data_IF_944507950829
#
_entry.id   IF_944507950829
#
_cell.length_a   1.000
_cell.length_b   1.000
_cell.length_c   1.000
_cell.angle_alpha   90.00
_cell.angle_beta   90.00
_cell.angle_gamma   90.00
#
_symmetry.space_group_name_H-M   'P 1'
#
loop_
_entity.id
_entity.type
_entity.pdbx_description
1 polymer ?
#
# COMPACT_ATOMS: atom_id res chain seq x y z
N UNK A 1 -8.84 8.77 -11.72
CA UNK A 1 -7.15 9.10 -11.19
C UNK A 1 -6.33 8.78 -12.05
N UNK A 2 -6.04 7.93 -12.20
CA UNK A 2 -4.53 6.90 -12.15
C UNK A 2 -4.18 7.04 -13.95
N UNK A 3 -4.90 6.77 -14.36
CA UNK A 3 -4.18 7.51 -16.16
C UNK A 3 -4.25 8.89 -16.60
N UNK A 4 -4.18 9.75 -15.19
CA UNK A 4 -3.28 11.30 -15.24
C UNK A 4 -2.30 11.38 -14.67
N UNK A 5 -1.42 9.79 -13.70
CA UNK A 5 -0.64 9.95 -12.85
C UNK A 5 0.13 9.00 -13.29
N UNK A 6 -0.04 8.04 -13.91
CA UNK A 6 0.71 6.93 -14.16
C UNK A 6 1.38 7.25 -15.74
N UNK A 7 2.99 6.53 -15.95
CA UNK A 7 3.22 6.94 -17.36
C UNK A 7 2.36 6.58 -17.93
N UNK A 8 2.47 7.45 -19.74
CA UNK A 8 1.94 6.99 -20.77
C UNK A 8 1.36 5.60 -21.03
N UNK A 9 0.51 4.90 -21.22
CA UNK A 9 0.37 3.44 -21.37
C UNK A 9 0.49 2.77 -20.65
N UNK A 10 1.30 2.91 -19.62
CA UNK A 10 0.76 2.41 -18.17
C UNK A 10 -0.47 1.90 -17.71
N UNK A 11 -1.62 0.33 -17.19
CA UNK A 11 -1.89 0.37 -16.36
C UNK A 11 -1.98 0.10 -14.95
N UNK A 12 -3.02 -0.05 -14.15
CA UNK A 12 -3.05 -0.12 -12.99
C UNK A 12 -1.82 -1.04 -11.76
N UNK A 13 -1.80 -1.81 -12.58
CA UNK A 13 -0.20 -3.00 -12.02
C UNK A 13 1.01 -2.41 -12.22
N UNK A 14 1.20 -1.43 -12.85
CA UNK A 14 2.46 -0.68 -12.49
C UNK A 14 3.11 -0.19 -10.89
N UNK A 15 3.85 -0.78 -11.00
CA UNK A 15 4.58 -0.21 -9.35
C UNK A 15 4.24 1.05 -8.63
N UNK A 16 3.89 1.88 -9.56
CA UNK A 16 3.44 3.08 -9.18
C UNK A 16 1.86 2.97 -8.43
N UNK A 17 0.99 2.26 -8.92
CA UNK A 17 -0.22 1.92 -8.56
C UNK A 17 -0.38 0.80 -7.54
N UNK A 18 0.37 -0.53 -7.97
CA UNK A 18 -0.04 -1.72 -7.45
C UNK A 18 1.51 -2.33 -6.74
N UNK A 19 0.90 -2.16 -5.27
CA UNK A 19 2.22 -2.12 -4.23
C UNK A 19 2.73 -3.81 -4.14
N UNK A 20 1.99 -5.10 -4.68
CA UNK A 20 2.14 -5.71 -4.96
C UNK A 20 3.54 -6.47 -5.84
N UNK A 21 3.46 -5.17 -7.13
CA UNK A 21 4.40 -4.76 -7.75
C UNK A 21 5.79 -4.77 -7.23
N UNK A 22 5.61 -3.94 -6.12
CA UNK A 22 7.01 -3.69 -5.65
C UNK A 22 7.57 -4.51 -4.87
N UNK A 23 7.13 -5.89 -4.55
CA UNK A 23 8.13 -6.73 -4.04
C UNK A 23 9.00 -7.30 -4.67
N UNK A 24 8.25 -7.76 -6.22
CA UNK A 24 9.43 -8.10 -6.84
C UNK A 24 10.51 -7.05 -7.56
N UNK A 25 10.43 -5.42 -7.87
CA UNK A 25 11.24 -4.44 -7.78
C UNK A 25 12.01 -4.30 -6.39
N UNK A 26 11.12 -4.30 -5.24
CA UNK A 26 12.01 -3.40 -4.49
C UNK A 26 11.99 -4.34 -3.48
N UNK A 27 11.54 -5.79 -3.22
CA UNK A 27 11.84 -6.97 -1.83
C UNK A 27 12.99 -6.40 -1.17
N UNK A 28 14.52 -6.43 -1.28
CA UNK A 28 15.58 -6.50 -0.53
C UNK A 28 15.74 -5.01 -0.04
N UNK A 29 15.27 -3.90 -0.13
CA UNK A 29 15.05 -2.86 0.70
C UNK A 29 13.32 -2.29 1.49
N UNK A 30 12.48 -3.52 1.47
CA UNK A 30 11.59 -3.06 2.18
C UNK A 30 11.77 -3.71 3.77
N UNK A 31 12.34 -4.71 3.58
CA UNK A 31 13.01 -4.82 5.24
C UNK A 31 14.06 -4.28 5.56
N UNK A 32 14.61 -2.86 4.96
CA UNK A 32 15.41 -1.88 5.66
C UNK A 32 14.46 -0.40 5.95
N UNK A 33 13.16 -0.26 5.74
CA UNK A 33 12.26 0.54 6.49
C UNK A 33 12.07 0.14 7.98
N UNK A 34 12.12 1.46 8.64
CA UNK A 34 12.14 2.38 9.94
C UNK A 34 10.54 1.69 9.81
N UNK A 35 9.85 1.64 11.50
CA UNK A 35 9.18 1.18 12.00
C UNK A 35 7.59 1.69 11.39
N UNK A 36 6.89 1.63 10.46
CA UNK A 36 5.86 2.08 9.98
C UNK A 36 4.25 2.43 10.72
N UNK A 37 3.71 2.91 10.34
CA UNK A 37 2.41 3.44 10.46
C UNK A 37 1.26 3.21 9.63
N UNK A 38 0.27 2.74 9.49
CA UNK A 38 -0.75 2.72 8.62
C UNK A 38 -2.35 3.07 8.96
N UNK A 39 -2.69 3.96 8.81
CA UNK A 39 -4.32 4.22 8.91
C UNK A 39 -5.19 3.98 7.75
N UNK A 40 -6.36 3.40 7.81
CA UNK A 40 -7.19 3.25 7.09
C UNK A 40 -8.56 3.23 7.48
N UNK A 41 -9.65 3.12 6.99
CA UNK A 41 -10.90 2.96 6.58
C UNK A 41 -11.64 2.27 6.16
N UNK A 42 -12.58 1.55 6.72
CA UNK A 42 -13.57 0.07 5.89
C UNK A 42 -14.18 1.11 4.79
N UNK A 43 -14.82 2.53 4.81
CA UNK A 43 -15.39 2.79 3.92
C UNK A 43 -14.66 3.53 2.79
N UNK A 44 -13.29 3.31 3.23
CA UNK A 44 -12.22 3.68 1.34
C UNK A 44 -12.24 2.73 0.63
N UNK A 45 -12.29 3.10 -0.82
CA UNK A 45 -12.52 1.81 -1.51
C UNK A 45 -11.10 1.60 -2.16
N UNK A 46 -10.12 1.82 -1.48
CA UNK A 46 -8.74 1.76 -1.20
C UNK A 46 -8.13 0.58 -0.30
N UNK A 47 -8.98 0.87 0.82
CA UNK A 47 -8.66 -0.10 2.18
C UNK A 47 -8.05 -1.60 2.02
N UNK A 48 -8.38 -2.28 0.89
CA UNK A 48 -7.76 -3.57 0.60
C UNK A 48 -6.37 -3.44 0.31
N UNK A 49 -6.47 -2.16 -0.42
CA UNK A 49 -5.08 -2.53 -1.12
C UNK A 49 -3.88 -1.34 0.10
N UNK A 50 -4.43 -0.53 0.78
CA UNK A 50 -3.96 -0.46 1.97
C UNK A 50 -3.29 -1.55 3.19
N UNK A 51 -4.38 -2.20 2.99
CA UNK A 51 -3.81 -4.16 3.57
C UNK A 51 -3.22 -3.98 3.62
N UNK A 52 -3.24 -4.93 2.05
CA UNK A 52 -1.87 -5.88 0.88
C UNK A 52 -0.69 -4.96 1.01
N UNK A 53 -0.05 -3.70 1.59
CA UNK A 53 0.68 -2.83 1.82
C UNK A 53 1.23 -3.49 3.44
N UNK A 54 0.24 -3.69 4.04
CA UNK A 54 0.71 -3.87 5.80
C UNK A 54 1.10 -5.31 5.50
N UNK A 55 0.56 -6.67 4.99
CA UNK A 55 0.81 -7.72 4.53
C UNK A 55 2.62 -7.92 4.07
N UNK A 56 2.30 -6.81 2.81
CA UNK A 56 3.86 -6.82 2.25
C UNK A 56 4.70 -6.62 3.25
N UNK A 57 5.11 -5.12 3.91
CA UNK A 57 5.75 -4.91 4.85
C UNK A 57 6.08 -5.60 6.01
N UNK A 58 4.97 -6.59 6.76
CA UNK A 58 5.37 -7.40 7.61
C UNK A 58 5.86 -8.81 6.97
N UNK A 59 6.05 -9.05 5.92
CA UNK A 59 6.38 -10.17 5.32
C UNK A 59 8.08 -9.83 5.23
N UNK A 60 8.45 -8.85 4.68
CA UNK A 60 9.72 -8.45 5.05
C UNK A 60 10.44 -8.06 6.55
N UNK A 61 9.59 -8.06 7.32
CA UNK A 61 9.81 -8.28 8.63
C UNK A 61 9.88 -6.80 9.28
N UNK A 62 9.55 -5.73 8.43
CA UNK A 62 9.22 -4.61 8.78
C UNK A 62 7.93 -4.36 9.73
N UNK A 63 8.75 -3.75 11.22
CA UNK A 63 7.30 -3.51 12.01
C UNK A 63 6.82 -2.46 11.66
N UNK A 64 5.37 -2.90 11.36
CA UNK A 64 3.88 -2.08 11.01
C UNK A 64 2.75 -2.12 12.47
N UNK A 65 2.37 -0.57 12.41
CA UNK A 65 1.08 -0.34 13.61
C UNK A 65 0.38 -0.60 12.47
N UNK A 66 -0.63 -1.27 12.33
CA UNK A 66 -1.50 -1.36 11.47
C UNK A 66 -3.01 -0.54 12.31
N UNK A 67 -3.50 0.53 12.00
CA UNK A 67 -4.40 1.02 12.66
C UNK A 67 -5.94 0.86 11.57
N UNK A 68 -7.07 -0.07 11.39
CA UNK A 68 -8.11 0.50 10.26
C UNK A 68 -9.31 0.28 11.18
N UNK A 69 -10.18 1.21 11.05
CA UNK A 69 -11.20 1.36 11.48
C UNK A 69 -12.83 0.87 10.72
N UNK A 70 -13.70 0.06 11.14
CA UNK A 70 -14.42 -0.54 10.17
C UNK A 70 -15.71 0.21 10.12
N UNK A 71 -15.55 1.65 10.54
CA UNK A 71 -16.41 2.90 10.23
C UNK A 71 -15.36 3.96 9.55
N UNK A 72 -16.31 5.12 9.05
CA UNK A 72 -15.48 6.15 7.93
C UNK A 72 -15.72 6.16 6.81
N UNK A 73 -14.90 7.08 5.86
CA UNK A 73 -14.57 6.95 4.65
C UNK A 73 -13.27 7.57 4.67
N UNK A 74 -12.72 7.54 3.09
CA UNK A 74 -11.75 8.27 2.59
C UNK A 74 -11.68 9.53 3.17
N UNK A 75 -10.46 10.36 3.96
CA UNK A 75 -9.73 11.72 4.12
C UNK A 75 -10.55 12.07 5.55
N UNK A 76 -10.88 10.66 6.55
CA UNK A 76 -11.62 11.44 7.57
C UNK A 76 -10.34 11.70 8.50
#
# INVERSE_FOLDING_TARGET
MWTLSLPEGADRDHVYCNPTVSDAVYGEKIGQLLKTFINGYAGDPLVDKQKEVVKLLEAHGVHVEPYFCEDGYHAV
#
